data_IF_002887391947
#
_entry.id   IF_002887391947
#
_cell.length_a   1.000
_cell.length_b   1.000
_cell.length_c   1.000
_cell.angle_alpha   90.00
_cell.angle_beta   90.00
_cell.angle_gamma   90.00
#
_symmetry.space_group_name_H-M   'P 1'
#
loop_
_entity.id
_entity.type
_entity.pdbx_description
1 polymer ?
#
# COMPACT_ATOMS: atom_id res chain seq x y z
N UNK A 1 -4.23 -2.09 -4.27
CA UNK A 1 -5.42 -1.22 -4.75
C UNK A 1 -6.15 -1.54 -3.56
N UNK A 2 -6.65 -2.84 -3.26
CA UNK A 2 -7.78 -2.98 -1.92
C UNK A 2 -7.41 -2.88 -0.84
N UNK A 3 -6.02 -3.33 -0.35
CA UNK A 3 -5.45 -2.95 0.68
C UNK A 3 -5.30 -1.29 1.57
N UNK A 4 -5.02 -0.49 0.28
CA UNK A 4 -5.03 1.20 0.81
C UNK A 4 -6.37 1.52 0.93
N UNK A 5 -7.09 0.74 0.32
CA UNK A 5 -8.86 1.62 1.24
C UNK A 5 -9.32 1.11 2.06
N UNK A 6 -8.35 -0.65 2.45
CA UNK A 6 -8.52 -1.09 4.07
C UNK A 6 -7.99 -0.18 5.45
N UNK A 7 -6.58 -0.24 4.37
CA UNK A 7 -6.05 0.81 5.60
C UNK A 7 -6.36 2.12 6.11
N UNK A 8 -6.81 2.65 4.78
CA UNK A 8 -8.04 4.27 4.88
C UNK A 8 -8.70 3.83 5.91
N UNK A 9 -9.45 3.27 5.75
CA UNK A 9 -10.97 2.62 6.54
C UNK A 9 -10.30 2.19 7.87
N UNK A 10 -9.28 2.50 8.50
CA UNK A 10 -8.54 1.62 9.85
C UNK A 10 -8.27 0.45 9.82
N UNK A 11 -8.17 -0.81 8.95
CA UNK A 11 -7.85 -2.05 9.15
C UNK A 11 -6.96 -2.57 9.02
N UNK A 12 -5.98 -3.09 9.73
CA UNK A 12 -4.53 -3.69 9.67
C UNK A 12 -3.96 -4.57 7.88
N UNK A 13 -3.34 -3.96 7.91
CA UNK A 13 -2.73 -4.54 6.03
C UNK A 13 -1.50 -5.38 6.55
N UNK A 14 -1.20 -5.78 5.49
CA UNK A 14 -0.06 -7.05 5.53
C UNK A 14 0.76 -6.75 4.05
N UNK A 15 1.68 -6.38 3.74
CA UNK A 15 2.07 -6.37 2.27
C UNK A 15 3.34 -7.51 2.53
N UNK A 16 3.45 -8.37 1.70
CA UNK A 16 4.52 -9.26 1.25
C UNK A 16 5.23 -9.34 0.65
N UNK A 17 6.57 -8.99 0.21
CA UNK A 17 7.92 -9.31 -1.15
C UNK A 17 8.80 -10.34 -0.80
N UNK A 18 8.08 -11.75 -0.78
CA UNK A 18 8.81 -13.01 -0.18
C UNK A 18 9.98 -13.30 -2.01
N UNK A 19 9.22 -12.65 -2.88
CA UNK A 19 10.50 -13.02 -4.26
C UNK A 19 11.25 -12.26 -4.39
N UNK A 20 10.99 -10.65 -3.95
CA UNK A 20 12.17 -9.22 -4.64
C UNK A 20 12.53 -9.31 -3.45
N UNK A 21 12.52 -8.98 -1.98
CA UNK A 21 13.44 -8.44 -1.03
C UNK A 21 13.22 -9.32 0.21
N UNK A 22 12.59 -10.24 0.20
CA UNK A 22 12.71 -10.91 1.34
C UNK A 22 11.70 -10.57 2.85
N UNK A 23 10.69 -8.93 2.35
CA UNK A 23 9.95 -8.40 3.00
C UNK A 23 8.68 -8.38 3.67
N UNK A 24 8.14 -8.59 5.00
CA UNK A 24 6.79 -8.49 5.25
C UNK A 24 6.78 -6.81 6.21
N UNK A 25 6.10 -6.44 5.51
CA UNK A 25 5.45 -5.17 5.94
C UNK A 25 3.64 -5.40 6.61
N UNK A 26 3.86 -4.67 7.98
CA UNK A 26 2.73 -4.72 8.76
C UNK A 26 2.45 -3.14 9.33
N UNK A 27 1.09 -2.55 8.39
CA UNK A 27 0.51 -1.78 8.84
C UNK A 27 -0.73 -1.89 9.45
N UNK A 28 -0.85 -1.45 11.17
CA UNK A 28 -1.46 -1.16 11.95
C UNK A 28 -2.02 0.38 12.38
N UNK A 29 -3.72 0.41 11.88
CA UNK A 29 -3.85 1.96 12.39
C UNK A 29 -3.79 2.07 13.96
N UNK A 30 -3.68 3.06 14.59
CA UNK A 30 -3.39 3.23 16.33
C UNK A 30 -3.38 4.68 16.02
N UNK A 31 -4.82 4.84 16.47
CA UNK A 31 -5.41 6.56 16.94
C UNK A 31 -5.12 7.26 15.24
N UNK A 32 -4.43 8.35 15.26
CA UNK A 32 -3.95 9.07 14.18
C UNK A 32 -3.05 8.66 13.08
N UNK A 33 -2.03 7.81 14.04
CA UNK A 33 -1.12 7.25 12.75
C UNK A 33 -0.88 5.74 12.79
N UNK A 34 0.16 5.00 12.03
CA UNK A 34 0.27 3.75 11.88
C UNK A 34 1.36 3.18 12.76
N UNK A 35 1.29 1.89 12.92
CA UNK A 35 2.14 0.94 13.62
C UNK A 35 2.90 0.09 12.29
N UNK A 36 4.42 0.65 12.08
CA UNK A 36 4.35 0.07 11.04
C UNK A 36 5.31 -1.53 11.70
N UNK A 37 4.93 -2.63 11.54
CA UNK A 37 6.22 -3.94 11.51
C UNK A 37 6.81 -3.99 10.63
N UNK A 38 8.07 -4.30 10.35
CA UNK A 38 9.36 -4.53 9.10
C UNK A 38 9.82 -5.62 9.83
N UNK A 39 9.34 -6.96 9.01
CA UNK A 39 10.36 -8.04 8.46
C UNK A 39 10.61 -8.85 8.07
N UNK A 40 11.83 -9.40 7.98
CA UNK A 40 12.56 -9.75 6.85
C UNK A 40 12.46 -11.69 7.25
N UNK A 41 12.30 -11.88 6.39
CA UNK A 41 11.77 -13.40 5.93
C UNK A 41 12.86 -14.40 6.38
N UNK A 42 12.54 -15.56 7.27
CA UNK A 42 13.33 -16.57 7.42
C UNK A 42 14.80 -16.39 8.06
N UNK A 43 15.26 -15.28 8.23
CA UNK A 43 16.41 -14.89 8.86
C UNK A 43 15.92 -14.52 10.57
N UNK A 44 15.23 -13.92 10.88
CA UNK A 44 14.98 -13.01 12.18
C UNK A 44 13.83 -12.97 12.74
N UNK A 45 13.35 -13.46 14.11
CA UNK A 45 12.45 -13.04 15.06
C UNK A 45 12.18 -11.68 14.98
N UNK A 46 13.49 -10.73 14.95
CA UNK A 46 13.34 -9.32 15.34
C UNK A 46 12.28 -8.12 13.90
N UNK A 47 11.68 -7.64 14.91
CA UNK A 47 10.43 -6.56 14.17
C UNK A 47 10.71 -5.44 14.38
N UNK A 48 11.16 -4.91 13.38
CA UNK A 48 11.48 -2.86 13.75
C UNK A 48 10.16 -2.41 13.62
N UNK A 49 9.12 -2.33 15.39
CA UNK A 49 8.27 -0.91 15.45
C UNK A 49 9.02 0.31 14.45
N UNK A 50 7.99 0.86 13.51
CA UNK A 50 8.10 2.72 13.34
C UNK A 50 6.45 2.97 13.51
N UNK A 51 6.71 4.41 14.25
CA UNK A 51 5.70 4.85 13.66
C UNK A 51 5.52 6.08 12.78
N UNK A 52 4.54 6.01 11.99
CA UNK A 52 3.92 6.59 10.99
C UNK A 52 3.22 7.31 11.03
N UNK A 53 2.75 8.47 9.98
CA UNK A 53 1.42 9.45 9.90
C UNK A 53 0.82 8.48 8.93
N UNK A 54 -0.73 8.32 9.24
CA UNK A 54 -1.99 7.55 8.67
C UNK A 54 -1.68 7.97 6.99
N UNK A 55 -1.80 9.39 6.96
CA UNK A 55 -2.37 9.95 5.71
C UNK A 55 -1.21 9.74 5.04
N UNK A 56 -0.14 10.16 5.47
CA UNK A 56 1.87 10.30 4.41
C UNK A 56 1.45 8.50 3.80
N UNK A 57 1.31 7.76 4.95
CA UNK A 57 0.84 6.25 4.51
C UNK A 57 0.38 5.81 3.36
N UNK A 58 -0.72 6.12 3.25
CA UNK A 58 -2.10 6.05 2.33
C UNK A 58 -1.54 7.52 0.59
N UNK A 59 -0.90 8.22 1.18
CA UNK A 59 -0.65 9.04 -0.39
C UNK A 59 0.93 8.19 -0.85
N UNK A 60 1.67 8.19 -0.24
CA UNK A 60 2.97 6.98 -0.33
C UNK A 60 2.42 6.01 -1.16
N UNK A 61 1.39 5.00 -0.79
CA UNK A 61 0.95 3.89 -1.40
C UNK A 61 0.33 4.08 -2.33
N UNK A 62 -0.30 5.06 -2.50
CA UNK A 62 -1.09 5.43 -3.86
C UNK A 62 -0.50 6.32 -4.89
N UNK A 63 0.75 7.14 -4.41
CA UNK A 63 1.92 7.26 -5.34
C UNK A 63 2.68 6.27 -5.82
N UNK A 64 3.27 5.24 -5.13
CA UNK A 64 3.56 4.02 -5.91
C UNK A 64 2.73 3.06 -6.34
N UNK A 65 1.66 3.04 -6.27
CA UNK A 65 0.95 1.80 -7.14
C UNK A 65 0.72 3.12 -8.78
N UNK A 66 0.34 4.21 -8.57
CA UNK A 66 0.05 5.21 -9.63
C UNK A 66 1.50 4.74 -10.98
N UNK A 67 2.75 4.89 -10.00
CA UNK A 67 3.92 5.02 -10.77
C UNK A 67 4.14 4.04 -11.55
N UNK A 68 3.69 2.48 -10.60
CA UNK A 68 4.17 1.20 -10.86
C UNK A 68 3.31 0.84 -12.44
N UNK A 69 1.77 1.29 -12.22
CA UNK A 69 0.81 1.05 -13.09
C UNK A 69 1.27 1.63 -14.28
N UNK A 70 1.98 2.87 -14.03
CA UNK A 70 1.90 3.90 -15.33
C UNK A 70 3.54 3.22 -16.30
N UNK A 71 4.25 2.69 -14.93
CA UNK A 71 5.29 1.80 -16.03
C UNK A 71 4.70 0.71 -17.07
N UNK A 72 3.72 0.10 -16.09
CA UNK A 72 3.22 -0.76 -16.95
C UNK A 72 2.50 -0.79 -18.23
N UNK A 73 1.73 0.33 -18.04
CA UNK A 73 1.36 0.86 -19.70
C UNK A 73 2.10 1.04 -20.34
N UNK A 74 3.35 1.98 -19.89
CA UNK A 74 4.14 2.75 -20.83
C UNK A 74 4.84 1.18 -21.40
N UNK A 75 5.19 0.49 -20.77
CA UNK A 75 6.18 -0.69 -21.33
C UNK A 75 5.06 -1.81 -22.34
N UNK A 76 3.57 -1.58 -22.62
CA UNK A 76 2.65 -2.30 -22.81
C UNK A 76 2.34 -3.63 -22.34
N UNK A 77 2.66 -3.61 -21.01
CA UNK A 77 2.22 -5.22 -20.55
C UNK A 77 1.06 -5.02 -20.14
N UNK A 78 0.02 -3.63 -20.23
CA UNK A 78 -1.31 -3.72 -19.78
C UNK A 78 -1.71 -2.69 -20.32
N UNK A 79 -3.17 -2.22 -20.86
CA UNK A 79 -3.56 -1.37 -20.98
C UNK A 79 -4.07 -0.75 -20.27
N UNK A 80 -4.44 1.26 -20.52
CA UNK A 80 -4.81 2.55 -19.93
C UNK A 80 -6.01 1.91 -19.35
N UNK A 81 -7.22 1.60 -19.90
CA UNK A 81 -8.32 1.25 -19.33
C UNK A 81 -8.10 0.12 -18.23
N UNK A 82 -7.23 -0.80 -18.52
CA UNK A 82 -6.98 -2.00 -17.71
C UNK A 82 -6.38 -1.38 -16.31
N UNK A 83 -5.49 -0.48 -16.38
CA UNK A 83 -4.82 0.35 -15.63
C UNK A 83 -6.10 1.41 -14.39
N UNK A 84 -7.13 1.93 -15.20
CA UNK A 84 -7.87 2.73 -15.07
C UNK A 84 -8.74 2.23 -13.85
N UNK A 85 -9.44 0.82 -14.07
CA UNK A 85 -10.44 -0.08 -14.00
C UNK A 85 -9.67 -0.62 -12.18
N UNK A 86 -8.40 -1.22 -12.38
CA UNK A 86 -7.34 -1.73 -11.49
C UNK A 86 -7.40 -1.08 -10.31
N UNK A 87 -7.05 0.35 -10.85
CA UNK A 87 -6.65 1.51 -9.49
C UNK A 87 -7.48 2.03 -8.47
N UNK A 88 -9.15 1.80 -9.13
CA UNK A 88 -9.92 2.66 -8.52
C UNK A 88 -10.52 2.45 -7.24
N UNK A 89 -10.07 1.09 -6.48
CA UNK A 89 -10.32 0.66 -5.30
C UNK A 89 -9.39 1.73 -4.34
N UNK A 90 -8.38 1.84 -4.62
CA UNK A 90 -7.15 2.46 -3.89
C UNK A 90 -8.12 4.37 -3.69
N UNK A 91 -8.64 4.72 -4.68
CA UNK A 91 -8.95 6.42 -4.54
C UNK A 91 -10.68 6.21 -4.30
N UNK A 92 -11.07 5.57 -3.79
CA UNK A 92 -12.77 5.02 -4.12
C UNK A 92 -13.60 5.46 -2.73
N UNK A 93 -12.57 6.06 -1.35
CA UNK A 93 -13.20 6.30 -0.33
C UNK A 93 -12.61 7.80 -0.20
N UNK A 94 -12.62 8.93 -1.00
CA UNK A 94 -12.40 10.58 -0.80
C UNK A 94 -13.89 10.36 -1.32
N UNK A 95 -14.67 10.95 0.31
CA UNK A 95 -15.78 11.12 -0.02
C UNK A 95 -16.35 12.51 -0.80
N UNK A 96 -17.29 12.09 -1.65
CA UNK A 96 -18.26 13.14 -2.69
C UNK A 96 -17.98 14.52 -1.46
N UNK A 97 -17.73 15.35 -1.79
CA UNK A 97 -17.22 16.81 -1.44
C UNK A 97 -16.40 17.24 -2.76
N UNK A 98 -17.02 17.64 -3.72
CA UNK A 98 -17.77 18.89 -4.40
C UNK A 98 -18.58 19.14 -5.23
#
# INVERSE_FOLDING_TARGET
PKLIAEIEKGQAIELEFAESCWLIIKLVPHGNGIKCYLREFGYSTDEKLVLLNKQQVVDELRGFLIELMDMAVNLGYIRLEDKNDFIKPAFSDSRVLV
#
